data_IF_345239379928
#
_entry.id   IF_345239379928
#
_cell.length_a   1.000
_cell.length_b   1.000
_cell.length_c   1.000
_cell.angle_alpha   90.00
_cell.angle_beta   90.00
_cell.angle_gamma   90.00
#
_symmetry.space_group_name_H-M   'P 1'
#
loop_
_entity.id
_entity.type
_entity.pdbx_description
1 polymer ?
#
# COMPACT_ATOMS: atom_id res chain seq x y z
N UNK A 1 -6.66 -9.88 -16.94
CA UNK A 1 -7.75 -8.01 -17.06
C UNK A 1 -6.79 -7.49 -15.35
N UNK A 2 -6.52 -6.15 -15.55
CA UNK A 2 -5.68 -5.48 -14.58
C UNK A 2 -7.07 -4.90 -13.46
N UNK A 3 -6.89 -5.50 -12.55
CA UNK A 3 -7.66 -5.09 -11.19
C UNK A 3 -7.55 -4.15 -10.15
N UNK A 4 -6.48 -3.49 -10.41
CA UNK A 4 -5.62 -2.32 -9.85
C UNK A 4 -6.88 -0.98 -9.66
N UNK A 5 -7.51 -0.98 -10.05
CA UNK A 5 -8.62 0.23 -9.63
C UNK A 5 -9.60 -0.35 -8.75
N UNK A 6 -9.99 -1.49 -9.06
CA UNK A 6 -11.22 -2.40 -8.07
C UNK A 6 -10.45 -2.19 -6.48
N UNK A 7 -9.03 -3.23 -6.52
CA UNK A 7 -7.90 -2.81 -5.12
C UNK A 7 -7.82 -2.10 -4.40
N UNK A 8 -7.37 -0.38 -5.55
CA UNK A 8 -7.38 0.74 -4.98
C UNK A 8 -8.25 1.11 -3.99
N UNK A 9 -9.87 1.04 -5.15
CA UNK A 9 -10.99 1.24 -4.44
C UNK A 9 -11.06 0.40 -3.20
N UNK A 10 -11.44 -0.74 -3.22
CA UNK A 10 -11.39 -1.75 -1.87
C UNK A 10 -10.35 -1.08 -0.50
N UNK A 11 -9.04 -0.28 -1.27
CA UNK A 11 -8.52 0.03 0.01
C UNK A 11 -8.61 1.77 0.63
N UNK A 12 -9.43 2.30 -0.43
CA UNK A 12 -9.63 3.42 -0.24
C UNK A 12 -10.71 3.43 0.52
N UNK A 13 -11.80 2.61 0.34
CA UNK A 13 -12.92 2.29 0.83
C UNK A 13 -12.59 1.94 2.29
N UNK A 14 -11.61 1.36 2.65
CA UNK A 14 -11.41 0.84 3.90
C UNK A 14 -10.95 1.75 4.89
N UNK A 15 -10.17 2.72 4.38
CA UNK A 15 -9.37 3.90 4.67
C UNK A 15 -10.62 4.51 5.19
N UNK A 16 -11.57 4.78 4.29
CA UNK A 16 -12.70 6.08 4.90
C UNK A 16 -13.72 5.81 5.97
N UNK A 17 -14.02 4.88 5.31
CA UNK A 17 -14.88 3.83 6.53
C UNK A 17 -14.40 3.18 7.92
N UNK A 18 -13.21 2.81 7.86
CA UNK A 18 -12.73 2.79 9.38
C UNK A 18 -13.15 3.56 10.40
N UNK A 19 -12.87 4.39 10.29
CA UNK A 19 -13.92 5.67 11.61
C UNK A 19 -14.94 5.50 11.95
N UNK A 20 -16.13 5.29 11.30
CA UNK A 20 -17.14 5.02 10.74
C UNK A 20 -18.36 4.07 11.02
N UNK A 21 -17.58 2.63 9.87
CA UNK A 21 -18.52 1.77 9.77
C UNK A 21 -17.39 0.28 9.55
N UNK A 22 -16.65 0.11 10.58
CA UNK A 22 -15.79 -1.22 11.24
C UNK A 22 -15.91 -2.36 10.11
N UNK A 23 -17.12 -2.91 10.26
CA UNK A 23 -17.62 -4.17 9.83
C UNK A 23 -17.28 -3.68 7.73
N UNK A 24 -17.97 -2.57 7.32
CA UNK A 24 -17.99 -2.41 5.94
C UNK A 24 -16.00 -2.33 5.70
N UNK A 25 -15.34 -1.50 6.16
CA UNK A 25 -13.95 -1.63 6.19
C UNK A 25 -12.92 -2.58 6.16
N UNK A 26 -13.64 -3.51 7.22
CA UNK A 26 -13.26 -5.04 7.32
C UNK A 26 -13.65 -5.86 5.86
N UNK A 27 -14.78 -5.68 5.66
CA UNK A 27 -15.24 -6.33 4.62
C UNK A 27 -14.68 -6.05 2.92
N UNK A 28 -14.40 -4.97 2.96
CA UNK A 28 -13.29 -4.10 1.95
C UNK A 28 -12.13 -4.63 2.18
N UNK A 29 -11.34 -4.72 2.76
CA UNK A 29 -10.32 -5.48 3.50
C UNK A 29 -10.04 -6.66 2.74
N UNK A 30 -11.15 -7.89 3.45
CA UNK A 30 -11.29 -8.99 3.00
C UNK A 30 -11.65 -9.49 1.79
N UNK A 31 -12.22 -8.34 0.86
CA UNK A 31 -12.04 -8.37 -0.40
C UNK A 31 -10.85 -8.54 -0.85
N UNK A 32 -9.67 -7.86 -0.29
CA UNK A 32 -8.71 -7.91 -1.35
C UNK A 32 -7.85 -9.47 -1.33
N UNK A 33 -8.84 -10.47 -0.93
CA UNK A 33 -8.09 -11.55 -1.17
C UNK A 33 -8.09 -12.32 -2.70
N UNK A 34 -8.48 -11.49 -3.57
CA UNK A 34 -7.87 -11.57 -4.98
C UNK A 34 -5.96 -11.09 -4.74
N UNK A 35 -6.16 -10.14 -4.06
CA UNK A 35 -4.80 -10.25 -4.27
C UNK A 35 -3.90 -9.38 -2.70
N UNK A 36 -3.92 -10.25 -2.11
CA UNK A 36 -2.93 -10.53 -1.24
C UNK A 36 -2.13 -10.00 -0.47
N UNK A 37 -1.45 -9.36 -1.55
CA UNK A 37 -0.08 -8.88 -1.24
C UNK A 37 -0.67 -7.24 -1.30
N UNK A 38 -1.44 -6.49 -1.02
CA UNK A 38 -2.25 -5.38 -0.93
C UNK A 38 -2.77 -5.09 0.31
N UNK A 39 -3.25 -6.30 0.84
CA UNK A 39 -3.45 -6.57 2.18
C UNK A 39 -2.34 -7.33 3.44
N UNK A 40 -1.31 -6.66 3.25
CA UNK A 40 0.13 -7.84 3.90
C UNK A 40 0.00 -6.81 5.25
N UNK A 41 -0.45 -5.48 5.20
CA UNK A 41 -0.18 -4.72 6.72
C UNK A 41 -1.45 -4.68 6.97
N UNK A 42 -2.95 -5.31 6.73
CA UNK A 42 -4.11 -5.25 7.73
C UNK A 42 -4.01 -5.59 8.76
N UNK A 43 -3.45 -6.98 9.06
CA UNK A 43 -3.80 -7.41 9.98
C UNK A 43 -2.98 -6.50 11.23
N UNK A 44 -2.05 -6.15 11.02
CA UNK A 44 -0.59 -5.22 11.76
C UNK A 44 -1.66 -4.20 12.06
N UNK A 45 -2.37 -3.35 11.26
CA UNK A 45 -3.20 -1.94 11.28
C UNK A 45 -4.47 -1.83 12.06
N UNK A 46 -5.08 -3.07 11.56
CA UNK A 46 -6.74 -3.56 12.44
C UNK A 46 -6.02 -3.69 14.20
N UNK A 47 -5.40 -4.40 14.22
CA UNK A 47 -4.93 -5.19 15.47
C UNK A 47 -4.27 -4.03 16.47
N UNK A 48 -3.34 -3.45 15.72
CA UNK A 48 -2.46 -2.18 16.31
C UNK A 48 -3.63 -0.59 16.77
N UNK A 49 -4.62 -0.91 15.64
CA UNK A 49 -5.57 0.28 15.90
C UNK A 49 -6.54 -0.02 16.94
N UNK A 50 -6.73 -1.35 17.56
CA UNK A 50 -7.75 -1.86 17.94
C UNK A 50 -9.35 -1.96 17.34
N UNK A 51 -9.12 -2.67 15.63
CA UNK A 51 -10.14 -2.47 15.33
C UNK A 51 -10.74 -3.80 15.20
N UNK A 52 -10.99 -4.38 15.93
CA UNK A 52 -11.35 -5.48 16.11
C UNK A 52 -12.30 -6.26 15.13
N UNK A 53 -13.76 -5.26 15.44
CA UNK A 53 -14.68 -5.19 14.18
C UNK A 53 -14.84 -5.44 12.92
N UNK A 54 -13.94 -4.23 12.66
CA UNK A 54 -12.76 -4.83 11.19
C UNK A 54 -12.08 -6.25 11.19
N UNK A 55 -11.27 -6.28 11.95
CA UNK A 55 -10.28 -7.75 11.83
C UNK A 55 -11.58 -8.96 11.50
N UNK A 56 -11.89 -8.92 12.18
CA UNK A 56 -13.44 -10.00 11.91
C UNK A 56 -14.07 -9.87 11.16
N UNK A 57 -14.28 -8.73 10.63
CA UNK A 57 -15.43 -8.72 9.57
C UNK A 57 -14.35 -8.73 8.37
N UNK A 58 -12.99 -8.69 8.27
CA UNK A 58 -12.16 -9.01 7.09
C UNK A 58 -11.89 -10.96 7.16
N UNK A 59 -11.65 -11.24 8.28
CA UNK A 59 -11.71 -12.93 8.01
C UNK A 59 -12.56 -13.63 7.62
N UNK A 60 -13.90 -13.44 8.10
CA UNK A 60 -15.19 -13.66 7.39
C UNK A 60 -15.21 -13.33 6.03
N UNK A 61 -15.20 -12.39 5.21
CA UNK A 61 -14.98 -11.95 4.34
C UNK A 61 -14.09 -12.58 3.44
N UNK A 62 -13.18 -12.85 3.84
CA UNK A 62 -11.69 -13.81 3.40
C UNK A 62 -12.39 -15.61 3.08
N UNK A 63 -13.08 -15.94 4.72
CA UNK A 63 -13.59 -17.64 4.88
C UNK A 63 -14.51 -17.46 3.48
N UNK A 64 -15.19 -16.37 3.55
CA UNK A 64 -17.01 -16.81 2.69
C UNK A 64 -16.39 -16.30 1.07
N UNK A 65 -15.18 -15.44 0.87
CA UNK A 65 -15.15 -15.76 -0.15
C UNK A 65 -14.25 -16.80 -1.27
N UNK A 66 -13.35 -17.84 -0.20
CA UNK A 66 -12.59 -18.84 -0.26
C UNK A 66 -13.32 -19.91 0.16
N UNK A 67 -14.50 -20.08 0.66
CA UNK A 67 -15.50 -21.01 0.81
C UNK A 67 -16.44 -21.22 -0.64
N UNK A 68 -16.85 -20.11 -1.11
CA UNK A 68 -17.27 -19.97 -1.97
C UNK A 68 -16.87 -20.20 -3.05
N UNK A 69 -15.50 -19.72 -3.05
CA UNK A 69 -14.70 -20.53 -4.48
C UNK A 69 -14.46 -22.05 -4.43
N UNK A 70 -14.56 -22.48 -3.22
CA UNK A 70 -14.35 -24.22 -3.16
C UNK A 70 -15.49 -24.87 -3.38
N UNK A 71 -16.87 -24.42 -3.19
CA UNK A 71 -17.94 -24.61 -3.33
C UNK A 71 -18.68 -24.89 -4.58
N UNK A 72 -17.95 -23.28 -5.70
CA UNK A 72 -18.85 -23.79 -7.06
C UNK A 72 -17.26 -23.86 -7.55
N UNK A 73 -15.86 -24.17 -7.56
CA UNK A 73 -14.75 -24.65 -8.60
C UNK A 73 -14.29 -25.73 -8.02
N UNK A 74 -14.63 -26.50 -6.72
CA UNK A 74 -14.05 -27.39 -6.02
C UNK A 74 -12.35 -27.38 -5.65
N UNK A 75 -11.78 -28.26 -4.87
CA UNK A 75 -10.46 -28.27 -4.10
C UNK A 75 -9.48 -28.15 -5.44
N UNK A 76 -9.34 -28.42 -6.09
CA UNK A 76 -8.60 -28.42 -7.42
C UNK A 76 -8.62 -27.06 -7.91
N UNK A 77 -8.95 -26.03 -8.03
CA UNK A 77 -8.71 -24.60 -8.20
C UNK A 77 -8.42 -23.76 -7.21
N UNK A 78 -8.44 -24.27 -5.46
CA UNK A 78 -7.46 -23.47 -4.56
C UNK A 78 -6.18 -24.28 -4.55
N UNK A 79 -5.95 -25.37 -4.70
CA UNK A 79 -4.74 -26.07 -5.00
C UNK A 79 -4.03 -25.28 -6.42
N UNK A 80 -4.40 -24.81 -7.21
CA UNK A 80 -4.44 -24.50 -8.34
C UNK A 80 -4.08 -22.75 -8.25
N UNK A 81 -4.71 -22.13 -7.40
CA UNK A 81 -4.38 -20.91 -6.50
C UNK A 81 -3.40 -20.47 -5.82
N UNK A 82 -2.84 -21.44 -4.77
CA UNK A 82 -1.84 -21.85 -4.47
C UNK A 82 -0.49 -21.63 -5.23
N UNK A 83 -0.84 -22.96 -6.22
CA UNK A 83 0.12 -23.11 -7.14
C UNK A 83 0.54 -21.79 -8.15
N UNK A 84 -0.24 -20.85 -8.33
CA UNK A 84 -0.11 -19.34 -8.98
C UNK A 84 0.66 -18.58 -8.30
N UNK A 85 1.07 -18.67 -7.03
CA UNK A 85 2.01 -18.38 -6.07
C UNK A 85 3.96 -18.80 -6.44
N UNK A 86 4.02 -20.11 -6.89
CA UNK A 86 4.75 -20.45 -7.47
C UNK A 86 5.32 -19.49 -9.00
N UNK A 87 4.43 -19.66 -9.75
CA UNK A 87 4.50 -18.67 -10.86
C UNK A 87 5.09 -17.34 -10.82
N UNK A 88 4.10 -16.63 -10.00
CA UNK A 88 4.30 -15.55 -9.83
C UNK A 88 5.80 -14.93 -9.00
N UNK A 89 6.49 -16.22 -8.46
CA UNK A 89 8.41 -16.25 -7.59
C UNK A 89 9.13 -16.33 -8.78
N UNK A 90 8.29 -17.18 -9.90
CA UNK A 90 9.78 -17.43 -11.11
C UNK A 90 9.41 -16.37 -11.86
N UNK A 91 8.42 -15.67 -12.49
CA UNK A 91 8.33 -14.26 -12.63
C UNK A 91 9.50 -13.19 -12.34
N UNK A 92 9.01 -13.36 -10.46
CA UNK A 92 9.94 -12.19 -9.95
C UNK A 92 11.56 -12.47 -10.26
N UNK A 93 12.18 -14.51 -10.09
CA UNK A 93 13.06 -14.51 -10.44
C UNK A 93 13.93 -14.23 -11.86
N UNK A 94 13.38 -14.17 -12.45
CA UNK A 94 13.69 -13.71 -14.08
C UNK A 94 14.26 -12.89 -14.40
N UNK A 95 15.31 -12.64 -14.28
CA UNK A 95 16.59 -11.18 -14.87
C UNK A 95 15.63 -10.89 -16.05
N UNK A 96 14.45 -10.10 -16.45
CA UNK A 96 14.08 -9.49 -17.46
C UNK A 96 13.83 -8.21 -16.60
N UNK A 97 14.97 -7.14 -16.74
CA UNK A 97 15.65 -5.53 -16.41
C UNK A 97 13.87 -4.74 -17.15
N UNK A 98 13.34 -5.40 -18.61
CA UNK A 98 12.47 -4.80 -18.74
C UNK A 98 10.84 -4.56 -17.73
N UNK A 99 10.97 -6.26 -17.41
CA UNK A 99 9.96 -6.51 -16.21
C UNK A 99 9.57 -5.72 -14.97
N UNK A 100 11.37 -5.64 -14.53
CA UNK A 100 11.69 -5.20 -13.47
C UNK A 100 11.57 -3.55 -13.17
N UNK A 101 11.33 -3.04 -14.36
CA UNK A 101 10.77 -1.60 -14.54
C UNK A 101 9.63 -1.32 -14.61
N UNK A 102 8.42 -2.26 -14.58
CA UNK A 102 7.39 -2.15 -14.78
C UNK A 102 6.62 -2.23 -13.38
N UNK A 103 7.41 -2.86 -12.32
CA UNK A 103 7.35 -3.32 -10.81
C UNK A 103 8.03 -1.57 -9.88
N UNK A 104 6.99 -1.53 -9.22
CA UNK A 104 7.15 -0.24 -8.15
C UNK A 104 7.53 -0.56 -7.19
N UNK A 105 8.56 -1.70 -6.69
CA UNK A 105 8.94 -2.08 -5.53
C UNK A 105 10.50 -1.43 -5.61
N UNK A 106 11.32 -1.42 -3.96
CA UNK A 106 12.60 -1.27 -3.92
C UNK A 106 13.38 -2.67 -4.77
N UNK A 107 12.91 -4.05 -4.76
CA UNK A 107 13.09 -4.99 -5.12
C UNK A 107 13.72 -5.12 -6.48
N UNK A 108 12.80 -4.26 -6.94
CA UNK A 108 12.85 -4.44 -8.59
C UNK A 108 13.71 -3.33 -9.29
N UNK A 109 13.75 -2.15 -8.18
CA UNK A 109 15.06 -0.91 -9.16
C UNK A 109 16.22 -2.13 -8.36
N UNK A 110 16.58 -2.39 -7.44
CA UNK A 110 18.06 -2.42 -7.00
C UNK A 110 18.46 -3.71 -7.34
N UNK A 111 17.87 -4.55 -7.77
CA UNK A 111 18.51 -6.17 -8.54
C UNK A 111 18.84 -6.07 -9.98
N UNK A 112 18.47 -5.03 -10.85
CA UNK A 112 19.72 -5.03 -12.03
C UNK A 112 20.85 -4.32 -12.24
N UNK A 113 20.76 -3.30 -10.70
CA UNK A 113 22.30 -2.73 -10.52
C UNK A 113 22.62 -2.97 -9.51
N UNK A 114 22.31 -3.98 -8.58
CA UNK A 114 22.94 -4.08 -7.38
C UNK A 114 22.60 -5.51 -6.84
N UNK A 115 22.19 -6.46 -7.63
CA UNK A 115 22.23 -7.98 -7.83
C UNK A 115 21.40 -8.59 -6.27
N UNK A 116 20.88 -9.47 -6.22
CA UNK A 116 19.93 -9.97 -6.18
C UNK A 116 20.16 -9.92 -3.90
N UNK A 117 21.51 -10.05 -3.75
CA UNK A 117 21.52 -10.13 -1.96
C UNK A 117 21.09 -8.41 -1.71
N UNK A 118 21.51 -7.43 -2.40
CA UNK A 118 21.06 -5.92 -1.83
C UNK A 118 19.59 -5.74 -2.38
N UNK A 119 19.02 -6.45 -3.48
CA UNK A 119 17.32 -6.03 -3.47
C UNK A 119 16.63 -6.75 -2.93
N UNK A 120 17.04 -8.02 -2.07
CA UNK A 120 16.41 -8.33 -0.76
C UNK A 120 16.45 -8.18 0.62
N UNK A 121 17.97 -7.06 0.64
CA UNK A 121 18.20 -6.11 1.77
C UNK A 121 17.24 -5.29 1.82
N UNK A 122 17.23 -4.32 0.78
CA UNK A 122 16.51 -3.64 0.15
C UNK A 122 15.19 -3.61 0.11
N UNK A 123 14.52 -4.37 -0.09
CA UNK A 123 12.98 -5.29 -0.11
C UNK A 123 12.56 -5.34 1.50
N UNK A 124 13.32 -5.71 2.66
CA UNK A 124 13.52 -6.41 3.70
C UNK A 124 13.32 -4.70 4.41
N UNK A 125 14.20 -4.31 4.40
CA UNK A 125 14.33 -2.81 5.10
C UNK A 125 12.76 -2.16 4.72
N UNK A 126 12.32 -2.12 3.57
CA UNK A 126 11.36 -1.40 2.99
C UNK A 126 10.22 -2.17 4.05
N UNK A 127 9.67 -3.44 3.80
CA UNK A 127 8.92 -4.33 4.22
C UNK A 127 8.92 -4.23 6.24
N UNK A 128 9.79 -3.96 6.93
CA UNK A 128 9.94 -3.41 8.11
C UNK A 128 9.51 -2.24 8.60
N UNK A 129 10.00 -1.22 7.47
CA UNK A 129 9.83 0.32 7.58
C UNK A 129 8.27 0.32 7.82
N UNK A 130 7.32 -0.48 6.16
CA UNK A 130 6.22 -0.39 6.67
C UNK A 130 5.12 -1.02 7.89
N UNK A 131 5.73 -2.49 7.94
CA UNK A 131 5.18 -2.80 9.48
C UNK A 131 5.59 -1.96 10.41
N UNK A 132 6.36 -1.64 10.79
CA UNK A 132 6.49 -0.52 11.81
C UNK A 132 5.42 0.76 11.31
N UNK A 133 5.48 1.13 10.55
CA UNK A 133 3.91 2.30 10.29
C UNK A 133 3.08 1.59 10.58
N UNK A 134 2.51 0.18 10.33
CA UNK A 134 1.38 -0.20 10.44
C UNK A 134 1.11 -0.52 11.97
N UNK A 135 2.06 -0.79 12.37
CA UNK A 135 2.14 -0.92 14.03
C UNK A 135 1.96 0.58 15.06
N UNK A 136 2.88 1.38 14.79
CA UNK A 136 2.46 2.93 15.41
C UNK A 136 1.85 3.91 14.61
N UNK A 137 1.63 3.77 13.51
CA UNK A 137 0.75 5.12 13.02
C UNK A 137 -0.64 5.10 14.33
N UNK A 138 -1.69 4.36 14.18
CA UNK A 138 -2.65 4.27 15.61
C UNK A 138 -1.91 5.07 16.77
N UNK A 139 -1.00 5.11 16.92
CA UNK A 139 -0.39 5.52 18.35
C UNK A 139 -0.13 7.23 17.75
N UNK A 140 0.71 7.18 16.91
CA UNK A 140 1.04 8.45 16.18
C UNK A 140 0.00 9.41 15.55
N UNK A 141 -0.57 8.89 15.10
CA UNK A 141 -2.11 9.89 14.76
C UNK A 141 -3.14 9.68 16.18
N UNK A 142 -3.32 9.49 17.02
CA UNK A 142 -4.22 9.18 17.99
C UNK A 142 -5.70 9.22 17.43
N UNK A 143 -6.51 10.22 17.30
CA UNK A 143 -7.98 10.47 17.43
C UNK A 143 -7.89 10.62 15.71
N UNK A 144 -6.65 11.38 15.10
CA UNK A 144 -6.89 11.07 13.35
C UNK A 144 -6.66 9.83 12.75
N UNK A 145 -7.75 9.00 13.14
CA UNK A 145 -7.61 7.81 12.23
C UNK A 145 -7.63 7.80 10.65
N UNK A 146 -7.97 8.78 10.06
CA UNK A 146 -7.86 9.24 8.84
C UNK A 146 -6.49 9.70 8.12
N UNK A 147 -5.85 10.07 8.99
CA UNK A 147 -4.29 10.38 8.70
C UNK A 147 -3.22 8.75 9.61
N UNK A 148 -4.08 8.44 10.26
CA UNK A 148 -3.04 6.76 10.54
C UNK A 148 -3.36 6.18 9.30
N UNK A 149 -4.93 6.34 8.54
CA UNK A 149 -4.74 5.52 7.55
C UNK A 149 -3.76 5.83 6.23
N UNK A 150 -3.85 6.94 6.31
CA UNK A 150 -2.84 7.53 5.42
C UNK A 150 -1.64 7.09 5.34
N UNK A 151 -1.22 7.07 6.55
CA UNK A 151 0.24 6.71 6.60
C UNK A 151 0.76 5.42 6.38
N UNK A 152 -0.63 4.38 6.45
CA UNK A 152 -0.78 2.58 6.37
C UNK A 152 -0.73 2.80 4.96
N UNK A 153 -1.76 3.21 4.20
CA UNK A 153 -1.80 3.26 2.95
C UNK A 153 -0.32 3.81 1.93
N UNK A 154 -0.07 4.68 2.46
CA UNK A 154 1.51 4.92 1.64
C UNK A 154 2.45 3.84 1.89
N UNK A 155 2.81 3.26 3.02
CA UNK A 155 3.68 1.95 3.85
C UNK A 155 3.43 1.03 2.71
N UNK A 156 1.65 0.85 2.30
CA UNK A 156 1.17 -0.22 1.92
C UNK A 156 1.93 -0.49 0.09
N UNK A 157 2.86 0.66 -0.44
CA UNK A 157 2.81 0.42 -1.43
C UNK A 157 4.80 -0.07 -1.11
N UNK A 158 5.33 0.06 -0.45
CA UNK A 158 6.56 -0.48 0.67
C UNK A 158 6.76 -1.82 0.97
N UNK A 159 5.25 -1.85 1.27
CA UNK A 159 5.32 -3.61 2.03
C UNK A 159 5.38 -5.23 1.33
N UNK A 160 5.48 -4.74 0.04
CA UNK A 160 5.47 -6.09 -0.92
C UNK A 160 6.81 -5.80 -2.11
N UNK A 161 7.65 -7.09 -2.39
CA UNK A 161 8.34 -6.99 -3.33
C UNK A 161 7.90 -6.99 -4.37
N UNK A 162 6.84 -7.53 -4.67
CA UNK A 162 5.20 -7.86 -5.89
C UNK A 162 4.76 -6.75 -5.75
N UNK A 163 4.43 -5.46 -6.57
CA UNK A 163 3.58 -4.17 -6.61
C UNK A 163 3.99 -3.66 -8.24
N UNK A 164 2.79 -3.56 -8.97
CA UNK A 164 3.10 -3.00 -10.14
C UNK A 164 2.49 -1.60 -10.05
N UNK A 165 2.74 -0.65 -11.13
CA UNK A 165 2.04 0.71 -10.92
C UNK A 165 0.92 0.93 -11.33
N UNK A 166 0.07 -0.05 -11.78
CA UNK A 166 -1.58 -0.29 -12.04
C UNK A 166 -2.29 -0.67 -10.46
N UNK A 167 -1.43 -1.21 -9.88
CA UNK A 167 -1.71 -1.24 -7.97
C UNK A 167 -2.10 -0.05 -7.44
N UNK A 168 -1.28 1.09 -7.85
CA UNK A 168 -0.66 2.33 -6.78
C UNK A 168 -2.35 3.23 -6.68
N UNK A 169 -3.86 2.85 -7.20
CA UNK A 169 -4.49 4.10 -7.30
C UNK A 169 -4.91 4.40 -5.88
N UNK A 170 -5.11 3.70 -4.84
CA UNK A 170 -4.87 3.43 -3.64
C UNK A 170 -3.90 4.70 -2.80
N UNK A 171 -3.25 5.42 -3.62
CA UNK A 171 -2.47 6.33 -3.31
C UNK A 171 -2.77 7.47 -3.23
N UNK A 172 -4.10 7.58 -3.68
CA UNK A 172 -4.83 8.86 -3.86
C UNK A 172 -5.46 9.55 -2.21
N UNK A 173 -5.70 8.07 -1.82
CA UNK A 173 -6.09 8.59 -0.45
C UNK A 173 -5.13 9.27 0.22
N UNK A 174 -3.81 8.94 0.99
CA UNK A 174 -2.65 9.83 1.66
C UNK A 174 -2.79 10.41 0.88
N UNK A 175 -2.56 10.93 -0.52
CA UNK A 175 -2.39 12.60 -1.27
C UNK A 175 -3.60 13.60 -0.99
N UNK A 176 -5.17 13.14 -1.06
CA UNK A 176 -5.84 13.83 -0.73
C UNK A 176 -6.14 14.31 1.11
N UNK A 177 -5.86 13.29 1.64
CA UNK A 177 -5.50 13.82 3.04
C UNK A 177 -4.32 15.15 3.18
N UNK A 178 -3.15 14.44 2.88
CA UNK A 178 -2.26 15.74 2.83
C UNK A 178 -2.60 17.18 1.87
N UNK A 179 -3.46 17.70 1.26
CA UNK A 179 -4.29 18.46 0.66
C UNK A 179 -5.27 18.82 1.48
N UNK A 180 -5.98 18.20 1.38
CA UNK A 180 -7.04 18.43 3.03
C UNK A 180 -6.61 19.25 4.18
N UNK A 181 -5.56 18.78 4.35
CA UNK A 181 -4.78 19.23 5.55
C UNK A 181 -3.86 20.24 5.39
N UNK A 182 -2.93 20.46 4.29
CA UNK A 182 -2.55 21.88 3.52
C UNK A 182 -4.16 22.78 3.35
N UNK A 183 -4.99 22.74 2.85
CA UNK A 183 -6.25 23.45 2.80
C UNK A 183 -6.86 23.92 3.76
N UNK A 184 -6.99 23.18 5.53
CA UNK A 184 -7.40 23.66 6.55
C UNK A 184 -6.45 23.65 7.33
N UNK A 185 -5.03 23.88 7.81
CA UNK A 185 -4.33 24.26 8.40
C UNK A 185 -2.96 24.86 7.70
N UNK A 186 -2.56 25.37 6.43
CA UNK A 186 -1.77 25.82 5.81
C UNK A 186 -0.96 24.67 5.30
N UNK A 187 -0.18 24.93 4.27
CA UNK A 187 0.87 23.94 3.57
C UNK A 187 2.10 24.59 4.34
N UNK A 188 2.99 23.21 4.33
CA UNK A 188 4.34 23.49 5.18
C UNK A 188 5.27 23.86 3.72
N UNK A 189 6.50 24.85 4.07
CA UNK A 189 7.44 24.83 3.39
C UNK A 189 7.46 23.77 2.18
N UNK A 190 7.86 24.19 1.23
CA UNK A 190 8.04 23.00 0.44
C UNK A 190 7.11 21.56 0.28
N UNK A 191 6.26 21.15 0.86
CA UNK A 191 4.81 20.77 0.75
C UNK A 191 4.50 20.86 -0.83
N UNK A 192 3.65 21.97 -1.25
CA UNK A 192 3.14 21.93 -2.60
C UNK A 192 3.90 21.93 -3.41
N UNK A 193 5.40 21.82 -3.49
CA UNK A 193 6.44 21.24 -4.29
C UNK A 193 6.37 19.97 -4.06
N UNK A 194 6.50 19.23 -3.02
CA UNK A 194 6.31 17.69 -3.05
C UNK A 194 4.99 16.92 -3.44
N UNK A 195 3.95 17.81 -3.07
CA UNK A 195 2.43 17.22 -3.87
C UNK A 195 2.40 17.41 -5.56
N UNK A 196 3.16 18.15 -5.96
CA UNK A 196 3.19 18.73 -7.09
C UNK A 196 3.82 17.55 -8.01
N UNK A 197 5.51 17.29 -7.35
CA UNK A 197 5.93 16.63 -7.99
C UNK A 197 5.25 14.75 -7.87
N UNK A 198 4.91 14.51 -6.83
CA UNK A 198 4.15 13.37 -6.55
C UNK A 198 3.02 13.58 -7.40
N UNK A 199 2.21 14.35 -7.70
CA UNK A 199 1.34 14.20 -8.92
C UNK A 199 2.26 14.45 -10.92
N UNK A 200 3.13 14.45 -11.02
CA UNK A 200 4.15 14.08 -11.74
C UNK A 200 4.49 12.44 -11.97
N UNK A 201 4.75 11.96 -10.78
CA UNK A 201 5.82 10.85 -10.75
C UNK A 201 5.47 10.06 -11.42
N UNK A 202 3.95 10.01 -11.65
CA UNK A 202 3.86 8.91 -12.58
C UNK A 202 4.05 8.82 -14.02
N UNK A 203 4.45 9.78 -14.86
CA UNK A 203 4.60 10.34 -15.75
C UNK A 203 5.68 10.75 -16.05
N UNK A 204 6.66 10.97 -15.08
CA UNK A 204 8.40 11.40 -14.70
C UNK A 204 9.19 9.54 -15.14
N UNK A 205 8.11 8.90 -14.22
CA UNK A 205 8.39 7.39 -13.92
C UNK A 205 8.17 6.60 -15.74
N UNK A 206 6.94 6.80 -16.06
CA UNK A 206 6.76 6.76 -17.23
C UNK A 206 7.99 7.25 -18.41
N UNK A 207 8.30 8.13 -18.36
CA UNK A 207 9.21 8.96 -19.17
C UNK A 207 10.87 7.98 -19.25
N UNK A 208 10.72 8.07 -17.46
CA UNK A 208 12.53 7.77 -17.58
C UNK A 208 12.43 5.75 -17.58
N UNK A 209 11.46 5.44 -17.42
CA UNK A 209 11.78 3.74 -16.75
C UNK A 209 12.67 3.30 -18.06
N UNK A 210 12.66 3.22 -19.33
CA UNK A 210 12.74 2.39 -20.25
C UNK A 210 14.69 3.19 -20.41
N UNK A 211 14.35 4.59 -21.04
CA UNK A 211 15.57 5.17 -21.65
C UNK A 211 16.98 5.00 -20.00
N UNK A 212 16.52 5.27 -19.07
CA UNK A 212 16.96 5.36 -17.63
C UNK A 212 17.77 4.16 -16.99
N UNK A 213 16.53 3.38 -17.32
CA UNK A 213 16.52 2.04 -16.18
C UNK A 213 15.85 2.02 -15.02
N UNK A 214 14.90 3.31 -14.74
CA UNK A 214 14.59 3.91 -13.50
C UNK A 214 12.86 3.92 -12.91
N UNK A 215 12.66 3.47 -12.36
CA UNK A 215 11.09 3.60 -11.91
C UNK A 215 11.27 4.39 -10.71
N UNK A 216 10.62 5.50 -10.82
CA UNK A 216 10.79 6.44 -9.63
C UNK A 216 9.62 6.36 -8.68
N UNK A 217 8.54 5.26 -8.80
CA UNK A 217 7.28 5.40 -7.92
C UNK A 217 7.54 4.96 -6.87
N UNK A 218 8.62 4.30 -6.00
CA UNK A 218 8.98 3.42 -4.84
C UNK A 218 9.53 4.79 -4.19
N UNK A 219 10.42 5.85 -4.45
CA UNK A 219 10.97 6.62 -4.04
C UNK A 219 9.69 7.71 -3.67
N UNK A 220 8.90 7.76 -4.88
CA UNK A 220 7.49 8.94 -4.40
C UNK A 220 6.81 8.04 -3.59
N UNK A 221 6.90 6.70 -3.31
CA UNK A 221 5.65 6.39 -2.22
C UNK A 221 6.13 6.71 -0.98
N UNK A 222 7.67 6.38 -0.93
CA UNK A 222 8.02 6.78 0.54
C UNK A 222 8.85 8.26 0.25
N UNK A 223 8.37 9.24 -0.61
CA UNK A 223 8.36 10.76 0.06
C UNK A 223 6.82 10.97 0.38
N UNK A 224 5.85 10.47 -0.22
CA UNK A 224 4.43 9.98 0.67
C UNK A 224 4.30 10.13 1.91
N UNK A 225 5.07 8.92 2.18
CA UNK A 225 4.88 8.43 3.33
C UNK A 225 5.68 9.66 4.45
N UNK A 226 6.67 10.06 4.12
CA UNK A 226 7.33 10.88 4.57
C UNK A 226 6.83 12.16 5.00
N UNK A 227 5.88 12.50 3.84
CA UNK A 227 5.04 13.76 4.11
C UNK A 227 4.18 13.43 5.01
N UNK A 228 3.46 12.64 4.77
CA UNK A 228 2.06 12.15 6.06
C UNK A 228 2.65 11.95 7.42
N UNK A 229 3.82 11.05 7.09
CA UNK A 229 4.37 11.01 9.19
C UNK A 229 4.91 12.26 9.52
N UNK A 230 5.22 13.14 8.98
CA UNK A 230 5.90 14.26 9.97
C UNK A 230 4.65 15.24 10.08
N UNK A 231 3.56 15.18 9.04
CA UNK A 231 2.35 16.06 9.52
C UNK A 231 1.62 16.02 10.69
N UNK A 232 1.81 16.62 11.69
CA UNK A 232 1.40 17.10 12.95
C UNK A 232 -0.12 16.58 13.05
N UNK A 233 -0.65 15.49 13.99
CA UNK A 233 -2.13 15.00 14.13
C UNK A 233 -3.15 16.38 14.30
N UNK A 234 -4.01 16.22 14.17
CA UNK A 234 -5.10 17.16 14.27
C UNK A 234 -5.44 16.84 16.11
N UNK A 235 -4.74 18.02 17.02
CA UNK A 235 -5.21 18.14 18.47
C UNK A 235 -4.07 18.15 19.42
N UNK A 236 -2.72 18.31 18.81
CA UNK A 236 -1.81 17.99 19.56
C UNK A 236 -1.51 19.83 19.34
N UNK A 237 -2.15 20.67 19.03
CA UNK A 237 -1.83 21.98 19.39
C UNK A 237 -2.48 22.48 21.24
N UNK A 238 -1.82 22.41 22.07
CA UNK A 238 -1.26 22.35 23.52
C UNK A 238 -1.80 24.24 23.22
N UNK A 239 -2.74 24.46 23.09
CA UNK A 239 -2.87 26.24 23.76
C UNK A 239 -1.46 26.37 24.41
N UNK A 240 -0.31 27.40 23.79
CA UNK A 240 0.41 28.23 24.44
C UNK A 240 -0.04 29.27 24.58
#
# INVERSE_FOLDING_TARGET
>A
AQTGLLTGALLVLAAHELPRRQVVAGAAVGALVIKPHLALLAPFWLSAGGKWRAFVAAGLVVAALLGAAWLIFGSDTLLAYTGSWSASRQLIERPDPDFMLRMSTIFSQLRPHLGDFVALAGAACSAVLALAVALFAPQRFGDDASGASAAILAATALASPYLFSYDLPFLVFPTLWLVIQGLERGFRPYEKLGLTLLYFAPYATRAAAFPLGVNLMPLAALALLGLVWTRTPAGTRKHR
#
